data_IF_822294795042
#
_entry.id   IF_822294795042
#
_cell.length_a   1.000
_cell.length_b   1.000
_cell.length_c   1.000
_cell.angle_alpha   90.00
_cell.angle_beta   90.00
_cell.angle_gamma   90.00
#
_symmetry.space_group_name_H-M   'P 1'
#
loop_
_entity.id
_entity.type
_entity.pdbx_description
1 polymer ?
#
# COMPACT_ATOMS: atom_id res chain seq x y z
N UNK A 1 22.57 11.44 3.93
CA UNK A 1 22.57 10.50 2.61
C UNK A 1 22.33 9.31 2.74
N UNK A 2 20.84 9.15 2.91
CA UNK A 2 20.51 7.34 2.72
C UNK A 2 21.01 7.02 1.34
N UNK A 3 22.25 5.99 1.75
CA UNK A 3 22.45 5.19 0.38
C UNK A 3 21.49 4.89 -0.42
N UNK A 4 21.81 4.62 -1.48
CA UNK A 4 21.51 3.74 -2.88
C UNK A 4 20.79 2.10 -2.54
N UNK A 5 21.39 1.94 -1.16
CA UNK A 5 21.38 0.10 -1.05
C UNK A 5 20.07 -0.05 -0.44
N UNK A 6 18.90 0.54 -0.66
CA UNK A 6 17.40 0.53 0.69
C UNK A 6 16.18 0.43 -0.48
N UNK A 7 15.37 -0.89 -0.45
CA UNK A 7 14.73 -0.84 -0.78
C UNK A 7 13.27 -0.60 -0.36
N UNK A 8 12.02 0.35 -0.48
CA UNK A 8 11.36 0.05 0.58
C UNK A 8 9.86 -0.52 -0.33
N UNK A 9 8.84 -1.58 0.33
CA UNK A 9 8.05 -2.24 -0.32
C UNK A 9 6.70 -2.55 0.53
N UNK A 10 5.67 -2.69 -0.30
CA UNK A 10 4.13 -2.47 0.82
C UNK A 10 3.82 -3.48 -0.13
N UNK A 11 2.50 -3.82 0.20
CA UNK A 11 1.80 -5.11 0.39
C UNK A 11 0.36 -4.95 0.85
N UNK A 12 -0.39 -5.84 0.53
CA UNK A 12 -1.87 -6.09 1.32
C UNK A 12 -2.01 -6.57 3.00
N UNK A 13 -1.05 -6.47 3.41
CA UNK A 13 -0.88 -6.46 4.99
C UNK A 13 -0.58 -5.46 5.41
N UNK A 14 -0.76 -4.22 5.26
CA UNK A 14 -0.81 -3.22 5.47
C UNK A 14 0.62 -2.60 6.15
N UNK A 15 1.70 -2.94 5.72
CA UNK A 15 3.19 -2.87 6.06
C UNK A 15 3.71 -2.23 5.43
N UNK A 16 4.53 -1.44 5.48
CA UNK A 16 5.28 -0.79 4.62
C UNK A 16 6.88 -1.05 5.44
N UNK A 17 7.72 -1.50 4.27
CA UNK A 17 8.93 -2.55 4.65
C UNK A 17 10.25 -1.76 4.06
N UNK A 18 11.52 -1.41 5.38
CA UNK A 18 12.78 -1.02 4.17
C UNK A 18 13.48 -2.38 4.29
N UNK A 19 13.74 -2.60 3.57
CA UNK A 19 15.19 -3.65 3.45
C UNK A 19 16.51 -2.97 2.83
N UNK A 20 17.65 -3.98 3.33
CA UNK A 20 18.88 -3.69 2.67
C UNK A 20 18.87 -4.34 1.66
N UNK A 21 19.25 -4.24 0.79
CA UNK A 21 19.89 -5.10 -0.99
C UNK A 21 20.99 -5.77 0.00
N UNK A 22 21.98 -5.43 0.12
CA UNK A 22 23.04 -6.15 1.15
C UNK A 22 22.75 -7.35 2.04
N UNK A 23 21.64 -6.62 2.49
CA UNK A 23 20.66 -7.51 4.15
C UNK A 23 20.12 -7.59 4.09
N UNK A 24 19.37 -8.34 3.35
CA UNK A 24 17.55 -9.08 3.05
C UNK A 24 17.19 -9.71 4.00
N UNK A 25 17.91 -10.49 5.02
CA UNK A 25 16.65 -11.46 5.67
C UNK A 25 16.01 -10.68 6.65
N UNK A 26 16.36 -9.49 7.03
CA UNK A 26 14.99 -9.05 8.26
C UNK A 26 14.96 -7.63 7.59
N UNK A 27 13.88 -7.00 7.58
CA UNK A 27 14.25 -5.66 7.59
C UNK A 27 14.58 -4.71 8.32
N UNK A 28 14.91 -3.86 8.23
CA UNK A 28 15.45 -2.42 8.76
C UNK A 28 14.63 -1.86 9.51
N UNK A 29 13.31 -1.49 8.94
CA UNK A 29 12.29 -0.72 9.46
C UNK A 29 10.89 -1.54 9.26
N UNK A 30 9.59 -1.04 9.83
CA UNK A 30 8.61 -1.27 9.29
C UNK A 30 7.50 -0.21 9.95
N UNK A 31 6.55 -0.19 8.99
CA UNK A 31 5.42 0.76 9.11
C UNK A 31 4.22 0.33 9.02
N UNK A 32 3.87 0.11 10.30
CA UNK A 32 2.40 -0.35 10.33
C UNK A 32 1.38 0.12 10.13
N UNK A 33 0.43 0.33 9.39
CA UNK A 33 -0.73 0.50 8.33
C UNK A 33 -2.05 0.26 8.90
N UNK A 34 -2.13 -0.92 9.81
CA UNK A 34 -3.32 -1.77 10.45
C UNK A 34 -4.32 -0.74 10.98
N UNK A 35 -4.55 0.50 11.05
CA UNK A 35 -5.02 1.60 11.70
C UNK A 35 -6.11 2.12 10.54
N UNK A 36 -5.70 1.77 9.50
CA UNK A 36 -6.18 2.04 8.21
C UNK A 36 -7.13 0.58 7.51
N UNK A 37 -8.53 0.51 7.08
CA UNK A 37 -8.68 -0.76 6.66
C UNK A 37 -8.92 -0.83 5.16
N UNK A 38 -7.79 -0.78 4.23
CA UNK A 38 -7.98 -0.23 2.95
C UNK A 38 -6.49 -1.15 2.63
N UNK A 39 -6.35 -1.56 1.69
CA UNK A 39 -5.17 -2.25 1.12
C UNK A 39 -3.86 -1.33 0.44
N UNK A 40 -2.73 -1.24 0.74
CA UNK A 40 -2.16 -0.11 0.09
C UNK A 40 -1.85 -0.78 -1.64
N UNK A 41 -2.52 0.24 -2.01
CA UNK A 41 -2.50 0.66 -3.60
C UNK A 41 -1.19 1.15 -4.09
N UNK A 42 -0.33 2.06 -3.87
CA UNK A 42 0.71 2.78 -4.20
C UNK A 42 1.63 3.58 -3.09
N UNK A 43 2.95 3.20 -2.99
CA UNK A 43 3.76 4.55 -2.68
C UNK A 43 4.70 4.51 -3.18
N UNK A 44 4.80 6.21 -2.52
CA UNK A 44 5.99 6.98 -3.11
C UNK A 44 6.99 7.64 -2.38
N UNK A 45 8.08 7.23 -2.36
CA UNK A 45 9.20 7.99 -1.83
C UNK A 45 10.16 8.88 -2.47
N UNK A 46 9.82 9.94 -1.68
CA UNK A 46 10.91 11.46 -2.19
C UNK A 46 12.17 11.85 -1.33
N UNK A 47 12.95 11.03 -1.70
CA UNK A 47 14.64 11.09 -1.23
C UNK A 47 14.76 12.47 -1.03
N UNK A 48 14.70 13.74 -1.54
CA UNK A 48 15.22 15.14 -1.63
C UNK A 48 14.53 15.44 -0.54
N UNK A 49 13.50 15.39 0.44
CA UNK A 49 12.15 15.59 1.12
C UNK A 49 12.40 14.67 2.30
N UNK A 50 12.92 13.73 1.92
CA UNK A 50 12.78 12.40 3.18
C UNK A 50 11.20 11.90 3.69
N UNK A 51 10.33 12.22 2.88
CA UNK A 51 8.85 11.41 3.03
C UNK A 51 8.54 10.41 1.94
N UNK A 52 7.38 9.97 2.08
CA UNK A 52 6.75 8.87 2.03
C UNK A 52 5.20 9.28 1.94
N UNK A 53 4.58 9.69 0.38
CA UNK A 53 3.30 9.28 0.06
C UNK A 53 2.54 7.96 -0.22
N UNK A 54 1.44 7.34 0.68
CA UNK A 54 0.60 6.22 0.83
C UNK A 54 -0.31 6.43 0.09
N UNK A 55 -0.88 5.56 -1.01
CA UNK A 55 -1.81 5.49 -1.61
C UNK A 55 -3.28 4.07 -1.12
N UNK A 56 -3.72 4.25 -0.49
CA UNK A 56 -4.39 3.17 0.15
C UNK A 56 -5.95 3.02 -0.85
N UNK A 57 -6.45 1.42 -1.19
CA UNK A 57 -7.60 1.31 -2.48
C UNK A 57 -8.78 2.26 -1.51
N UNK A 58 -8.99 2.80 -2.76
CA UNK A 58 -10.76 3.58 -2.41
C UNK A 58 -10.36 4.32 -1.08
N UNK A 59 -9.92 4.93 -0.83
CA UNK A 59 -9.62 5.64 0.56
C UNK A 59 -9.72 7.36 0.10
N UNK A 60 -10.14 7.96 1.00
CA UNK A 60 -10.46 9.50 0.44
C UNK A 60 -9.34 10.37 1.24
N UNK A 61 -8.50 10.17 1.33
CA UNK A 61 -7.35 10.57 2.39
C UNK A 61 -5.73 9.87 1.69
N UNK A 62 -4.66 11.15 1.97
CA UNK A 62 -3.28 10.19 1.72
C UNK A 62 -2.92 10.38 2.88
N UNK A 63 -1.87 9.10 3.13
CA UNK A 63 -1.19 8.60 3.99
C UNK A 63 0.03 8.93 3.98
N UNK A 64 0.60 10.14 4.42
CA UNK A 64 2.09 10.63 4.55
C UNK A 64 2.74 9.87 5.73
N UNK A 65 4.08 9.56 5.80
CA UNK A 65 5.04 9.38 6.19
C UNK A 65 6.20 10.25 5.75
N UNK A 66 6.72 10.73 7.69
CA UNK A 66 7.92 11.40 7.26
C UNK A 66 9.07 10.24 7.80
N UNK A 67 9.80 10.21 6.77
CA UNK A 67 10.81 9.04 7.48
C UNK A 67 12.62 9.71 8.07
N UNK A 68 12.12 11.12 8.80
CA UNK A 68 13.28 11.56 9.62
C UNK A 68 12.65 11.52 11.02
N UNK A 69 11.90 11.24 11.22
CA UNK A 69 11.74 10.74 12.72
C UNK A 69 11.01 8.92 13.16
N UNK A 70 11.86 9.17 14.08
CA UNK A 70 12.00 7.52 14.79
C UNK A 70 10.94 7.69 16.27
N UNK A 71 10.09 7.36 16.49
CA UNK A 71 8.89 6.18 15.81
C UNK A 71 8.57 7.16 14.70
N UNK A 72 8.62 6.21 13.77
CA UNK A 72 7.75 6.56 12.78
C UNK A 72 6.54 6.84 12.76
N UNK A 73 5.59 7.84 12.41
CA UNK A 73 3.93 8.00 12.60
C UNK A 73 3.22 8.55 11.26
N UNK A 74 2.36 7.59 10.69
CA UNK A 74 2.19 7.90 9.86
C UNK A 74 0.72 8.91 9.92
N UNK A 75 0.35 9.91 9.25
CA UNK A 75 -0.63 11.13 9.49
C UNK A 75 -1.56 11.36 7.88
N UNK A 76 -2.42 11.82 8.02
CA UNK A 76 -3.65 11.55 7.01
C UNK A 76 -3.30 13.63 6.04
N UNK A 77 -3.67 13.95 4.49
CA UNK A 77 -3.56 14.46 4.53
C UNK A 77 -5.80 14.49 3.64
N UNK A 78 -6.66 15.20 3.82
CA UNK A 78 -7.80 14.76 3.35
C UNK A 78 -7.97 15.96 1.90
N UNK A 79 -8.40 15.32 1.29
CA UNK A 79 -8.88 16.36 -0.22
C UNK A 79 -10.32 15.95 -0.62
N UNK A 80 -11.02 16.88 -1.08
CA UNK A 80 -12.63 17.09 -2.28
C UNK A 80 -12.03 15.96 -2.98
N UNK A 81 -11.68 14.56 -2.78
CA UNK A 81 -11.54 13.52 -3.99
C UNK A 81 -12.38 12.38 -3.48
N UNK A 82 -12.52 11.54 -4.31
CA UNK A 82 -13.29 9.94 -4.13
C UNK A 82 -12.43 9.08 -3.53
N UNK A 83 -11.34 8.89 -4.22
CA UNK A 83 -9.89 8.19 -4.22
C UNK A 83 -8.97 8.92 -5.04
N UNK A 84 -7.50 8.40 -4.46
CA UNK A 84 -6.75 8.28 -5.24
C UNK A 84 -6.28 7.05 -5.73
N UNK A 85 -5.78 7.57 -7.48
CA UNK A 85 -5.42 6.35 -8.38
C UNK A 85 -4.07 6.58 -8.79
N UNK A 86 -3.22 7.45 -8.59
CA UNK A 86 -1.93 7.43 -8.88
C UNK A 86 -0.60 8.14 -7.94
N UNK A 87 0.77 8.29 -7.81
CA UNK A 87 1.35 9.30 -7.04
C UNK A 87 3.17 8.92 -7.61
N UNK A 88 3.19 10.12 -8.35
CA UNK A 88 4.69 10.27 -8.28
C UNK A 88 5.58 11.55 -7.89
N UNK A 89 6.81 11.46 -7.91
CA UNK A 89 7.40 12.84 -7.23
C UNK A 89 8.02 13.66 -8.43
N UNK A 90 8.43 14.86 -8.48
CA UNK A 90 9.04 15.69 -9.07
C UNK A 90 10.20 16.62 -8.46
N UNK A 91 11.06 16.81 -8.53
CA UNK A 91 11.38 17.39 -7.53
C UNK A 91 11.15 17.24 -5.87
N UNK A 92 10.68 18.49 -5.05
CA UNK A 92 10.59 18.42 -3.70
C UNK A 92 9.28 18.38 -3.88
N UNK A 93 8.23 17.77 -5.03
CA UNK A 93 6.85 17.68 -5.11
C UNK A 93 6.03 16.37 -5.45
N UNK A 94 5.65 15.98 -4.56
CA UNK A 94 4.20 14.90 -4.61
C UNK A 94 3.26 15.56 -5.69
N UNK A 95 3.37 14.69 -6.51
CA UNK A 95 1.72 15.02 -7.48
C UNK A 95 0.98 13.86 -7.23
N UNK A 96 -0.30 13.64 -7.36
CA UNK A 96 -1.13 12.75 -6.72
C UNK A 96 -2.12 12.82 -7.59
N UNK A 97 -2.67 11.93 -8.56
CA UNK A 97 -3.17 11.92 -9.28
C UNK A 97 -5.09 11.56 -8.25
N UNK A 98 -6.11 12.30 -8.39
CA UNK A 98 -7.33 11.94 -7.74
C UNK A 98 -7.95 11.56 -9.30
N UNK A 99 -9.42 11.19 -8.53
CA UNK A 99 -10.57 10.77 -9.63
C UNK A 99 -11.24 12.24 -10.57
N UNK A 100 -11.07 13.07 -9.82
CA UNK A 100 -11.06 14.64 -10.58
C UNK A 100 -10.78 15.51 -10.72
N UNK A 101 -9.25 15.50 -9.54
CA UNK A 101 -8.16 16.59 -9.48
C UNK A 101 -6.88 15.95 -9.61
N UNK A 102 -5.39 16.84 -9.78
CA UNK A 102 -4.15 16.48 -9.25
C UNK A 102 -4.32 17.57 -8.33
N UNK A 103 -3.36 16.29 -6.85
CA UNK A 103 -3.01 17.54 -6.04
C UNK A 103 -1.24 17.18 -6.27
N UNK A 104 -0.94 18.65 -6.53
CA UNK A 104 0.81 18.92 -6.04
C UNK A 104 0.95 19.39 -4.31
N UNK A 105 2.07 18.75 -3.67
CA UNK A 105 2.33 18.69 -2.54
C UNK A 105 3.23 18.68 -2.67
N UNK A 106 3.54 20.47 -2.09
CA UNK A 106 5.42 20.32 -1.41
C UNK A 106 5.25 19.76 -0.21
N UNK A 107 6.79 18.83 -0.31
CA UNK A 107 7.52 17.53 0.26
C UNK A 107 7.97 18.48 1.76
N UNK A 108 8.57 19.35 1.70
CA UNK A 108 8.70 20.10 2.78
C UNK A 108 7.86 20.84 3.87
N UNK A 109 6.81 21.72 3.00
CA UNK A 109 5.77 22.23 3.60
C UNK A 109 4.36 21.70 3.94
N UNK A 110 3.90 20.72 2.90
CA UNK A 110 2.88 20.10 2.94
C UNK A 110 1.82 21.02 2.50
N UNK A 111 2.13 22.22 1.78
CA UNK A 111 0.92 22.76 1.17
C UNK A 111 0.85 22.34 0.33
N UNK A 112 -0.60 22.30 -0.60
CA UNK A 112 -1.37 21.79 -1.82
C UNK A 112 -1.74 22.35 -2.47
N UNK A 113 -1.65 22.51 -3.53
CA UNK A 113 -2.76 23.13 -4.58
C UNK A 113 -3.45 22.20 -5.66
N UNK A 114 -4.67 21.76 -5.53
CA UNK A 114 -5.46 21.31 -6.20
C UNK A 114 -5.61 21.67 -7.66
N UNK A 115 -5.13 21.38 -8.67
CA UNK A 115 -5.05 21.32 -10.28
C UNK A 115 -6.77 20.63 -11.00
N UNK A 116 -8.25 21.26 -10.50
CA UNK A 116 -9.13 20.40 -11.19
C UNK A 116 -8.67 20.30 -13.21
N UNK A 117 -9.52 19.03 -13.16
CA UNK A 117 -9.47 18.71 -14.15
C UNK A 117 -10.44 19.10 -14.95
N UNK A 118 -10.28 19.52 -16.58
CA UNK A 118 -11.47 19.61 -17.65
C UNK A 118 -12.85 18.25 -17.76
N UNK A 119 -13.81 19.16 -18.28
CA UNK A 119 -14.51 18.25 -18.22
C UNK A 119 -14.32 16.42 -19.11
N UNK A 120 -13.47 16.86 -20.12
CA UNK A 120 -13.13 16.06 -20.98
C UNK A 120 -12.25 15.03 -20.33
N UNK A 121 -11.23 15.39 -19.37
CA UNK A 121 -10.62 14.35 -18.67
C UNK A 121 -10.83 13.78 -17.42
N UNK A 122 -11.92 14.66 -16.42
CA UNK A 122 -12.58 13.92 -15.84
C UNK A 122 -13.15 12.97 -16.26
N UNK A 123 -14.23 12.95 -17.32
CA UNK A 123 -14.82 11.82 -18.01
C UNK A 123 -14.12 10.61 -18.63
N UNK A 124 -12.89 11.05 -19.34
CA UNK A 124 -11.91 9.44 -19.73
C UNK A 124 -11.39 9.06 -18.43
N UNK A 125 -10.91 9.81 -17.04
CA UNK A 125 -10.50 8.93 -15.88
C UNK A 125 -11.84 8.44 -15.44
N UNK A 126 -12.99 8.85 -15.61
CA UNK A 126 -13.93 8.25 -14.86
C UNK A 126 -14.78 6.90 -15.51
N UNK A 127 -14.28 6.51 -16.82
CA UNK A 127 -14.90 6.01 -17.53
C UNK A 127 -13.48 4.64 -17.67
N UNK A 128 -12.41 4.83 -17.67
CA UNK A 128 -11.23 4.18 -16.97
C UNK A 128 -11.22 2.65 -16.00
N UNK A 129 -11.63 1.77 -17.03
CA UNK A 129 -11.78 0.65 -15.75
C UNK A 129 -10.33 0.55 -15.40
N UNK A 130 -10.29 0.75 -13.95
CA UNK A 130 -8.83 0.34 -13.18
C UNK A 130 -8.31 -1.06 -13.41
N UNK A 131 -7.55 -1.16 -13.21
CA UNK A 131 -6.53 -2.83 -13.53
C UNK A 131 -6.67 -3.34 -12.04
N UNK A 132 -6.39 -2.45 -10.91
CA UNK A 132 -6.63 -2.83 -9.42
C UNK A 132 -7.51 -3.57 -9.16
N UNK A 133 -8.54 -2.73 -9.70
CA UNK A 133 -10.11 -3.67 -9.36
C UNK A 133 -10.10 -5.23 -9.26
N UNK A 134 -9.44 -5.63 -10.80
CA UNK A 134 -9.21 -6.90 -10.61
C UNK A 134 -8.46 -7.69 -10.26
N UNK A 135 -6.61 -6.78 -9.53
CA UNK A 135 -5.90 -7.46 -9.24
C UNK A 135 -6.49 -8.02 -7.67
N UNK A 136 -7.17 -7.06 -6.57
CA UNK A 136 -7.52 -7.38 -5.49
C UNK A 136 -8.75 -8.33 -5.56
N UNK A 137 -9.73 -8.65 -6.39
CA UNK A 137 -10.20 -10.01 -6.91
C UNK A 137 -9.63 -11.17 -6.65
N UNK A 138 -8.85 -11.33 -7.86
CA UNK A 138 -8.40 -12.18 -8.07
C UNK A 138 -7.06 -12.71 -6.70
N UNK A 139 -6.34 -11.55 -6.13
CA UNK A 139 -5.45 -12.25 -4.99
C UNK A 139 -6.18 -12.93 -4.08
N UNK A 140 -7.41 -11.97 -3.49
CA UNK A 140 -8.67 -12.67 -2.34
C UNK A 140 -8.96 -13.76 -2.77
N UNK A 141 -9.63 -14.42 -4.25
CA UNK A 141 -10.00 -15.70 -4.41
C UNK A 141 -8.73 -16.61 -4.25
N UNK A 142 -7.31 -16.30 -4.66
CA UNK A 142 -6.60 -17.30 -4.83
C UNK A 142 -5.69 -17.17 -3.55
N UNK A 143 -5.62 -16.15 -2.46
CA UNK A 143 -5.41 -16.42 -1.33
C UNK A 143 -6.46 -17.21 -0.42
N UNK A 144 -7.86 -16.98 -0.99
CA UNK A 144 -8.93 -18.08 -0.19
C UNK A 144 -8.97 -19.27 -0.37
N UNK A 145 -8.63 -19.65 -1.57
CA UNK A 145 -8.41 -21.21 -2.03
C UNK A 145 -7.33 -21.52 -1.67
N UNK A 146 -6.09 -20.92 -1.67
CA UNK A 146 -4.79 -21.52 -1.13
C UNK A 146 -5.28 -22.09 0.66
N UNK A 147 -6.09 -20.75 1.24
CA UNK A 147 -5.93 -20.78 2.31
C UNK A 147 -7.00 -21.98 3.26
N UNK A 148 -8.07 -22.04 2.10
CA UNK A 148 -9.11 -23.32 2.67
C UNK A 148 -8.18 -24.96 2.12
N UNK A 149 -7.56 -24.69 1.24
CA UNK A 149 -6.61 -26.05 1.06
C UNK A 149 -5.60 -26.36 1.73
N UNK A 150 -5.19 -25.28 2.70
CA UNK A 150 -4.02 -25.29 3.63
C UNK A 150 -4.83 -25.88 4.68
N UNK A 151 -6.02 -24.97 4.95
CA UNK A 151 -6.79 -25.92 6.13
C UNK A 151 -7.15 -27.41 6.08
N UNK A 152 -7.80 -27.83 4.55
CA UNK A 152 -8.16 -28.90 4.37
C UNK A 152 -7.22 -29.90 5.01
N UNK A 153 -6.30 -29.71 4.24
CA UNK A 153 -4.94 -30.68 4.63
C UNK A 153 -4.36 -30.62 6.14
N UNK A 154 -4.40 -29.57 6.92
CA UNK A 154 -4.21 -29.45 8.30
C UNK A 154 -5.08 -30.50 8.81
N UNK A 155 -6.64 -30.37 8.57
CA UNK A 155 -7.60 -31.36 9.06
C UNK A 155 -7.87 -32.64 8.30
N UNK A 156 -6.93 -32.80 7.40
CA UNK A 156 -7.06 -34.67 6.82
C UNK A 156 -5.58 -35.30 7.73
N UNK A 157 -4.34 -34.52 8.06
CA UNK A 157 -3.10 -34.89 8.60
C UNK A 157 -3.65 -34.70 10.24
N UNK A 158 -4.49 -34.45 10.68
CA UNK A 158 -4.93 -34.05 12.33
C UNK A 158 -6.02 -36.08 12.09
N UNK A 159 -7.16 -36.03 11.38
CA UNK A 159 -7.61 -37.10 11.07
C UNK A 159 -6.86 -38.55 10.62
N UNK A 160 -5.98 -38.31 9.89
CA UNK A 160 -4.82 -39.48 9.98
C UNK A 160 -3.98 -40.14 10.95
N UNK A 161 -3.55 -38.76 11.52
CA UNK A 161 -3.12 -38.97 13.42
C UNK A 161 -3.93 -40.01 14.26
N UNK A 162 -5.16 -39.02 14.37
CA UNK A 162 -6.63 -39.83 15.43
C UNK A 162 -6.56 -41.22 14.54
N UNK A 163 -6.49 -41.45 13.56
CA UNK A 163 -6.54 -42.94 12.97
C UNK A 163 -6.01 -43.69 13.70
N UNK A 164 -4.33 -43.44 12.93
CA UNK A 164 -3.40 -44.28 13.27
C UNK A 164 -3.17 -44.20 15.12
N UNK A 165 -3.22 -43.69 15.88
CA UNK A 165 -3.53 -43.64 17.35
C UNK A 165 -4.35 -44.90 17.97
N UNK A 166 -6.12 -45.03 17.22
CA UNK A 166 -6.81 -46.01 17.40
C UNK A 166 -6.54 -47.05 16.57
N UNK A 167 -5.86 -47.10 15.52
CA UNK A 167 -5.31 -48.60 15.45
C UNK A 167 -3.92 -49.11 15.60
N UNK A 168 -3.84 -48.77 16.96
CA UNK A 168 -2.42 -49.19 17.71
C UNK A 168 -3.01 -49.40 19.22
N UNK A 169 -4.48 -49.70 19.60
CA UNK A 169 -4.82 -49.98 20.79
C UNK A 169 -5.66 -51.50 20.15
#
# INVERSE_FOLDING_TARGET
>A
MENDDYVWSAGGDKKILNWSIQHSQVPRRSVDLGLYDKPIRKISLNTDVNKMVVLLEKFNSLVLIDLNHEPIQPFTLSYNQEHFLDVATSGEYFCVLGNSATVVIDGFTLNSTTIPFDLELAASVSSTKDAIDNFYKNVTHNNRAEYEKRKAEKFDAISEKKRRINSHV
#
